data_IF_391987585467
#
_entry.id   IF_391987585467
#
_cell.length_a   1.000
_cell.length_b   1.000
_cell.length_c   1.000
_cell.angle_alpha   90.00
_cell.angle_beta   90.00
_cell.angle_gamma   90.00
#
_symmetry.space_group_name_H-M   'P 1'
#
loop_
_entity.id
_entity.type
_entity.pdbx_description
1 polymer ?
#
# COMPACT_ATOMS: atom_id res chain seq x y z
N UNK A 1 0.19 -8.19 -2.51
CA UNK A 1 0.62 -7.37 -3.21
C UNK A 1 -0.23 -6.53 -3.64
N UNK A 2 -0.71 -5.46 -3.55
CA UNK A 2 -2.23 -4.40 -3.74
C UNK A 2 -1.67 -3.41 -3.86
N UNK A 3 -2.32 -2.83 -5.30
CA UNK A 3 -2.16 -1.69 -6.07
C UNK A 3 -3.31 -0.98 -6.87
N UNK A 4 -3.73 -0.09 -7.32
CA UNK A 4 -5.05 0.58 -7.74
C UNK A 4 -5.32 1.47 -7.17
N UNK A 5 -6.98 2.37 -7.82
CA UNK A 5 -7.51 3.09 -7.18
C UNK A 5 -9.05 2.73 -5.94
N UNK A 6 -9.41 3.50 -5.09
CA UNK A 6 -9.13 4.78 -4.58
C UNK A 6 -8.38 4.51 -3.22
N UNK A 7 -7.19 5.14 -2.99
CA UNK A 7 -6.03 4.75 -1.30
C UNK A 7 -7.14 4.98 -0.57
N UNK A 8 -8.20 5.80 0.20
CA UNK A 8 -8.52 5.91 1.37
C UNK A 8 -10.29 5.32 0.90
N UNK A 9 -10.24 4.33 0.14
CA UNK A 9 -11.70 3.73 0.08
C UNK A 9 -11.30 1.75 -0.31
N UNK A 10 -10.97 1.68 -1.58
CA UNK A 10 -11.01 0.22 -1.45
C UNK A 10 -9.83 -0.81 -1.28
N UNK A 11 -8.72 0.44 -1.36
CA UNK A 11 -7.25 0.16 -1.37
C UNK A 11 -7.10 -0.60 -0.12
N UNK A 12 -7.62 1.14 1.21
CA UNK A 12 -7.50 1.33 2.05
C UNK A 12 -8.28 -0.27 2.88
N UNK A 13 -9.56 -0.35 3.01
CA UNK A 13 -10.13 -1.59 3.34
C UNK A 13 -9.78 -3.03 2.93
N UNK A 14 -9.15 -2.89 1.79
CA UNK A 14 -8.58 -4.08 1.43
C UNK A 14 -7.28 -4.45 2.38
N UNK A 15 -6.60 -3.77 2.34
CA UNK A 15 -5.15 -3.67 3.28
C UNK A 15 -5.26 -3.74 4.96
N UNK A 16 -6.76 -3.47 5.69
CA UNK A 16 -6.59 -3.99 6.98
C UNK A 16 -7.74 -4.98 7.03
N UNK A 17 -8.59 -5.15 5.99
CA UNK A 17 -9.39 -6.66 5.81
C UNK A 17 -7.85 -7.71 5.85
N UNK A 18 -7.15 -7.31 4.49
CA UNK A 18 -6.41 -8.60 4.95
C UNK A 18 -5.05 -8.73 6.20
N UNK A 19 -4.82 -7.72 6.63
CA UNK A 19 -4.35 -7.68 8.12
C UNK A 19 -4.73 -8.47 8.74
N UNK A 20 -6.03 -8.03 9.31
CA UNK A 20 -6.61 -8.32 9.92
C UNK A 20 -7.31 -10.44 10.29
N UNK A 21 -6.91 -10.78 8.76
CA UNK A 21 -6.73 -12.04 8.66
C UNK A 21 -5.48 -13.11 8.37
N UNK A 22 -5.03 -11.95 8.84
CA UNK A 22 -2.88 -12.69 9.01
C UNK A 22 -2.48 -12.47 7.59
N UNK A 23 -2.94 -11.83 6.84
CA UNK A 23 -2.47 -11.79 5.31
C UNK A 23 -1.46 -10.74 5.30
N UNK A 24 -0.24 -10.96 4.58
CA UNK A 24 0.66 -10.31 4.48
C UNK A 24 0.29 -9.20 3.36
N UNK A 25 0.51 -8.02 4.07
CA UNK A 25 0.04 -7.11 2.86
C UNK A 25 0.89 -6.23 2.37
N UNK A 26 1.21 -5.94 1.31
CA UNK A 26 2.47 -5.31 0.11
C UNK A 26 1.99 -4.47 -0.31
N UNK A 27 2.39 -3.34 -0.27
CA UNK A 27 2.50 -2.03 -0.84
C UNK A 27 3.69 -1.29 -1.87
N UNK A 28 3.89 -1.37 -3.00
CA UNK A 28 4.47 -0.92 -3.53
C UNK A 28 4.38 0.52 -3.86
N UNK A 29 5.62 1.61 -3.71
CA UNK A 29 5.13 2.97 -3.88
C UNK A 29 4.92 3.40 -5.47
N UNK A 30 4.06 4.26 -5.08
CA UNK A 30 3.36 5.02 -6.65
C UNK A 30 2.14 3.87 -7.43
N UNK A 31 2.02 2.70 -6.90
CA UNK A 31 0.88 2.12 -7.11
C UNK A 31 -0.61 2.27 -7.11
N UNK A 32 -0.94 3.18 -5.89
CA UNK A 32 -2.27 3.33 -5.54
C UNK A 32 -2.70 5.06 -6.02
N UNK A 33 -3.36 5.34 -6.35
CA UNK A 33 -4.06 6.37 -6.19
C UNK A 33 -5.65 7.45 -5.97
N UNK A 34 -5.34 8.34 -5.99
CA UNK A 34 -7.03 8.90 -5.39
C UNK A 34 -6.70 10.26 -6.43
N UNK A 35 -7.77 11.51 -5.11
CA UNK A 35 -8.41 12.54 -6.27
C UNK A 35 -8.44 13.31 -4.72
N UNK A 36 -8.22 14.73 -5.03
CA UNK A 36 -8.96 15.39 -3.80
C UNK A 36 -10.06 15.65 -3.16
N UNK A 37 -10.01 15.53 -2.21
CA UNK A 37 -11.68 15.70 -1.77
C UNK A 37 -11.31 16.98 -0.74
N UNK A 38 -12.67 16.90 -0.09
CA UNK A 38 -13.20 17.74 1.05
C UNK A 38 -12.25 18.17 1.99
N UNK A 39 -11.26 16.95 2.16
CA UNK A 39 -10.63 17.14 3.64
C UNK A 39 -8.88 17.30 3.27
N UNK A 40 -8.42 16.41 2.66
CA UNK A 40 -7.40 16.45 1.71
C UNK A 40 -6.69 16.83 0.11
N UNK A 41 -5.67 16.98 -0.21
CA UNK A 41 -5.25 16.89 -1.98
C UNK A 41 -4.91 15.18 -1.74
N UNK A 42 -4.91 14.65 -3.18
CA UNK A 42 -4.74 13.22 -3.62
C UNK A 42 -3.24 13.71 -3.40
N UNK A 43 -2.09 14.21 -3.30
CA UNK A 43 -1.15 13.91 -2.92
C UNK A 43 -1.07 13.25 -1.03
N UNK A 44 -1.76 14.36 -0.31
CA UNK A 44 -1.52 14.52 0.40
C UNK A 44 -2.12 13.23 1.50
N UNK A 45 -3.15 12.68 0.56
CA UNK A 45 -4.09 11.46 0.68
C UNK A 45 -3.01 10.19 0.74
N UNK A 46 -2.21 10.10 -0.62
CA UNK A 46 -1.41 9.60 -0.52
C UNK A 46 -0.07 8.88 0.39
N UNK A 47 0.11 10.56 0.57
CA UNK A 47 1.49 10.33 1.42
C UNK A 47 0.71 9.78 2.94
N UNK A 48 -0.53 10.08 3.69
CA UNK A 48 -0.81 10.03 4.66
C UNK A 48 -1.49 8.47 4.86
N UNK A 49 -1.59 7.93 3.81
CA UNK A 49 -2.07 6.06 3.89
C UNK A 49 -0.43 5.30 3.85
N UNK A 50 0.50 5.80 2.90
CA UNK A 50 1.49 4.93 2.50
C UNK A 50 2.74 5.02 3.40
N UNK A 51 2.86 6.31 3.62
CA UNK A 51 4.08 6.60 4.90
C UNK A 51 3.66 6.49 5.88
N UNK A 52 2.09 6.37 6.57
CA UNK A 52 2.50 6.88 8.00
C UNK A 52 1.37 6.06 8.30
N UNK A 53 0.33 5.29 7.81
CA UNK A 53 -0.73 4.93 8.34
C UNK A 53 -0.55 2.70 8.12
N UNK A 54 -0.15 3.21 6.79
CA UNK A 54 -0.32 1.33 6.59
C UNK A 54 1.67 1.03 6.93
N UNK A 55 2.19 2.45 6.81
CA UNK A 55 4.04 1.79 7.11
C UNK A 55 3.81 1.11 8.62
N UNK A 56 4.83 -0.24 8.16
CA UNK A 56 4.73 -0.85 9.54
C UNK A 56 4.04 -1.52 10.51
N UNK A 57 2.59 -0.98 10.17
CA UNK A 57 1.33 -1.15 11.22
C UNK A 57 0.40 -2.52 10.20
N UNK A 58 0.02 -1.85 8.91
CA UNK A 58 -0.80 -2.13 8.05
C UNK A 58 -0.10 -3.13 7.30
N UNK A 59 0.80 -2.75 6.48
CA UNK A 59 1.79 -2.89 5.56
C UNK A 59 2.85 -3.25 5.23
N UNK A 60 3.55 -3.59 4.80
CA UNK A 60 4.95 -3.61 4.27
C UNK A 60 5.11 -2.62 2.78
N UNK A 61 5.32 -1.54 3.42
CA UNK A 61 5.33 -0.26 2.16
C UNK A 61 6.78 -0.54 1.29
N UNK A 62 7.30 -1.12 0.08
CA UNK A 62 8.65 -1.47 -0.11
C UNK A 62 8.35 -0.22 -1.96
N UNK A 63 9.53 0.01 -2.11
CA UNK A 63 9.83 0.42 -3.47
C UNK A 63 9.22 -0.32 -4.75
N UNK A 64 9.17 0.40 -5.48
CA UNK A 64 8.65 -0.10 -6.79
C UNK A 64 9.57 -1.22 -7.41
N UNK A 65 10.93 -1.07 -7.41
CA UNK A 65 11.85 -2.43 -7.96
C UNK A 65 11.94 -3.01 -6.99
N UNK A 66 11.96 -2.79 -5.95
CA UNK A 66 12.03 -3.79 -4.64
C UNK A 66 10.71 -4.95 -5.17
N UNK A 67 9.57 -4.27 -5.21
CA UNK A 67 8.46 -5.27 -5.48
C UNK A 67 8.45 -6.15 -6.85
N UNK A 68 9.24 -4.86 -8.33
CA UNK A 68 8.88 -5.78 -9.09
C UNK A 68 10.16 -7.13 -8.77
N UNK A 69 11.13 -7.46 -7.97
CA UNK A 69 12.29 -8.29 -7.96
C UNK A 69 11.29 -9.16 -7.27
N UNK A 70 10.69 -8.79 -5.80
CA UNK A 70 10.03 -10.10 -5.07
C UNK A 70 9.11 -10.46 -6.46
N UNK A 71 8.21 -10.39 -6.93
CA UNK A 71 7.45 -10.75 -8.15
C UNK A 71 8.10 -11.59 -9.31
N UNK A 72 9.23 -11.49 -9.58
CA UNK A 72 10.24 -12.10 -10.41
C UNK A 72 11.14 -13.28 -9.74
N UNK A 73 10.97 -13.21 -8.22
CA UNK A 73 11.42 -14.27 -7.68
C UNK A 73 13.11 -14.00 -7.60
N UNK A 74 13.36 -13.18 -7.55
CA UNK A 74 15.02 -12.53 -6.84
C UNK A 74 15.23 -12.60 -5.49
N UNK A 75 13.70 -11.47 -4.91
CA UNK A 75 13.91 -11.58 -3.69
C UNK A 75 12.52 -12.58 -2.87
N UNK A 76 13.26 -12.91 -2.17
CA UNK A 76 11.78 -13.36 -1.25
C UNK A 76 11.62 -12.96 0.07
N UNK A 77 10.16 -12.42 0.54
CA UNK A 77 9.35 -11.76 1.03
C UNK A 77 9.99 -12.69 2.44
N UNK A 78 10.75 -11.43 3.37
CA UNK A 78 11.28 -11.89 4.25
C UNK A 78 10.12 -12.15 5.67
N UNK A 79 9.32 -13.75 6.15
CA UNK A 79 8.33 -14.06 6.80
C UNK A 79 9.08 -13.56 8.05
#
# INVERSE_FOLDING_TARGET
MIVGLQTEYCIDATIKGGFERGIEMIVPAGTNSTFDNDFMSAETTYKYYNEFIWRGIYAKCVEFEEAVEMISGKIQSAT
#
